data_IF_779497677565
#
_entry.id   IF_779497677565
#
_cell.length_a   1.000
_cell.length_b   1.000
_cell.length_c   1.000
_cell.angle_alpha   90.00
_cell.angle_beta   90.00
_cell.angle_gamma   90.00
#
_symmetry.space_group_name_H-M   'P 1'
#
loop_
_entity.id
_entity.type
_entity.pdbx_description
1 polymer ?
#
# COMPACT_ATOMS: atom_id res chain seq x y z
N UNK A 1 -30.94 10.23 -28.43
CA UNK A 1 -30.52 9.34 -28.19
C UNK A 1 -29.91 8.33 -29.11
N UNK A 2 -28.52 8.39 -28.57
CA UNK A 2 -27.30 7.70 -29.43
C UNK A 2 -27.10 6.79 -29.05
N UNK A 3 -27.58 5.17 -30.74
CA UNK A 3 -27.25 4.28 -30.71
C UNK A 3 -26.29 3.57 -30.24
N UNK A 4 -24.82 4.93 -30.24
CA UNK A 4 -23.48 4.07 -29.77
C UNK A 4 -23.13 3.80 -28.29
N UNK A 5 -23.98 3.75 -27.58
CA UNK A 5 -23.86 3.87 -26.20
C UNK A 5 -23.89 2.70 -25.71
N UNK A 6 -25.36 2.08 -26.80
CA UNK A 6 -25.68 0.59 -26.02
C UNK A 6 -25.53 -0.84 -26.87
N UNK A 7 -24.91 -0.38 -27.99
CA UNK A 7 -25.03 -1.55 -28.57
C UNK A 7 -23.20 -2.20 -28.97
N UNK A 8 -22.37 -1.41 -28.85
CA UNK A 8 -20.94 -1.57 -29.05
C UNK A 8 -19.85 -2.16 -27.76
N UNK A 9 -20.69 -1.40 -26.92
CA UNK A 9 -20.29 -1.92 -25.60
C UNK A 9 -20.55 -3.00 -24.68
N UNK A 10 -21.78 -3.46 -25.31
CA UNK A 10 -21.79 -4.90 -24.74
C UNK A 10 -21.82 -6.24 -25.37
N UNK A 11 -20.88 -5.99 -26.44
CA UNK A 11 -20.73 -7.20 -27.16
C UNK A 11 -19.12 -7.80 -26.49
N UNK A 12 -18.33 -6.59 -26.28
CA UNK A 12 -16.81 -6.60 -25.67
C UNK A 12 -16.91 -7.37 -24.17
N UNK A 13 -17.64 -7.98 -23.40
CA UNK A 13 -17.65 -8.82 -22.16
C UNK A 13 -17.65 -10.33 -22.63
N UNK A 14 -17.24 -10.99 -23.15
CA UNK A 14 -17.25 -11.97 -23.43
C UNK A 14 -16.55 -12.90 -24.44
N UNK A 15 -15.38 -12.24 -24.95
CA UNK A 15 -13.82 -13.20 -25.76
C UNK A 15 -13.02 -11.86 -25.26
N UNK A 16 -11.87 -13.21 -25.85
CA UNK A 16 -10.34 -12.88 -25.41
C UNK A 16 -9.85 -11.70 -25.89
N UNK A 17 -9.68 -10.80 -25.31
CA UNK A 17 -9.25 -9.39 -25.77
C UNK A 17 -8.42 -8.96 -27.10
N UNK A 18 -9.09 -8.87 -28.04
CA UNK A 18 -8.64 -8.18 -29.47
C UNK A 18 -8.15 -6.97 -28.98
N UNK A 19 -7.16 -6.17 -29.23
CA UNK A 19 -6.40 -4.97 -28.95
C UNK A 19 -6.68 -3.77 -29.20
N UNK A 20 -8.43 -3.81 -29.49
CA UNK A 20 -9.15 -2.39 -29.60
C UNK A 20 -9.05 -1.38 -28.75
N UNK A 21 -9.00 -0.23 -29.17
CA UNK A 21 -8.85 0.50 -28.58
C UNK A 21 -10.41 0.96 -27.88
N UNK A 22 -9.84 1.52 -26.89
CA UNK A 22 -11.33 1.83 -25.38
C UNK A 22 -11.65 3.58 -26.29
N UNK A 23 -13.27 3.57 -26.21
CA UNK A 23 -13.25 5.01 -26.58
C UNK A 23 -13.23 5.53 -25.59
N UNK A 24 -12.71 7.18 -25.87
CA UNK A 24 -12.72 8.07 -24.98
C UNK A 24 -14.33 9.01 -24.33
N UNK A 25 -14.45 8.23 -22.81
CA UNK A 25 -15.88 8.82 -22.56
C UNK A 25 -16.00 10.07 -21.92
N UNK A 26 -16.65 10.81 -21.78
CA UNK A 26 -17.29 12.21 -21.30
C UNK A 26 -17.43 11.88 -19.93
N UNK A 27 -17.40 12.52 -18.61
CA UNK A 27 -17.79 12.20 -17.15
C UNK A 27 -19.17 12.14 -17.21
N UNK A 28 -20.33 12.87 -18.11
CA UNK A 28 -21.91 11.86 -18.13
C UNK A 28 -21.49 10.45 -18.34
N UNK A 29 -21.33 10.46 -19.88
CA UNK A 29 -20.77 9.19 -20.67
C UNK A 29 -20.32 8.13 -19.77
N UNK A 30 -19.40 8.15 -18.97
CA UNK A 30 -19.35 7.59 -17.72
C UNK A 30 -20.38 7.10 -16.76
N UNK A 31 -20.82 8.36 -16.56
CA UNK A 31 -22.41 8.09 -15.18
C UNK A 31 -23.46 7.11 -15.92
N UNK A 32 -23.85 7.16 -17.43
CA UNK A 32 -24.75 6.82 -17.52
C UNK A 32 -23.75 4.99 -18.16
N UNK A 33 -22.71 4.70 -18.46
CA UNK A 33 -21.64 3.41 -18.76
C UNK A 33 -21.73 2.86 -17.17
N UNK A 34 -21.49 3.66 -16.09
CA UNK A 34 -21.62 2.72 -14.86
C UNK A 34 -22.99 2.36 -14.06
N UNK A 35 -24.51 3.24 -14.71
CA UNK A 35 -25.36 2.96 -14.58
C UNK A 35 -26.11 1.91 -15.56
N UNK A 36 -25.97 2.03 -16.67
CA UNK A 36 -26.80 1.62 -17.52
C UNK A 36 -26.03 0.04 -17.92
N UNK A 37 -24.96 -0.01 -17.92
CA UNK A 37 -24.15 -0.86 -18.33
C UNK A 37 -23.26 -1.89 -16.99
N UNK A 38 -22.94 -1.61 -15.55
CA UNK A 38 -22.82 -1.98 -14.69
C UNK A 38 -23.88 -2.30 -14.06
N UNK A 39 -24.78 -1.50 -13.59
CA UNK A 39 -25.99 -1.71 -12.90
C UNK A 39 -25.63 -0.85 -11.40
N UNK A 40 -24.51 0.11 -11.50
CA UNK A 40 -24.05 0.66 -10.27
C UNK A 40 -25.39 2.05 -10.43
N UNK A 41 -26.09 1.66 -8.99
CA UNK A 41 -27.33 2.74 -8.30
C UNK A 41 -26.22 3.87 -7.86
N UNK A 42 -27.34 5.03 -8.11
CA UNK A 42 -26.96 6.72 -7.92
C UNK A 42 -28.39 6.78 -6.24
N UNK A 43 -28.56 6.26 -5.43
CA UNK A 43 -29.87 6.30 -4.90
C UNK A 43 -29.27 7.26 -3.62
N UNK A 44 -27.64 6.99 -3.25
CA UNK A 44 -27.56 7.44 -1.96
C UNK A 44 -26.85 8.79 -2.66
N UNK A 45 -26.21 8.78 -3.66
CA UNK A 45 -25.02 9.96 -4.20
C UNK A 45 -26.16 9.98 -5.90
N UNK A 46 -26.83 11.04 -5.77
CA UNK A 46 -27.01 11.43 -7.30
C UNK A 46 -25.59 11.59 -8.49
N UNK A 47 -26.57 11.01 -9.24
CA UNK A 47 -25.75 11.16 -10.60
C UNK A 47 -25.32 12.56 -10.89
N UNK A 48 -25.74 13.95 -10.54
CA UNK A 48 -24.64 15.17 -10.17
C UNK A 48 -24.49 15.00 -9.19
N UNK A 49 -24.08 14.72 -8.34
CA UNK A 49 -23.14 15.16 -7.62
C UNK A 49 -21.83 13.79 -7.19
N UNK A 50 -22.26 12.62 -8.43
CA UNK A 50 -21.18 11.79 -8.37
C UNK A 50 -20.38 12.29 -9.90
N UNK A 51 -21.08 13.12 -11.14
CA UNK A 51 -20.39 14.22 -11.68
C UNK A 51 -19.45 15.26 -11.19
N UNK A 52 -20.11 15.77 -10.51
CA UNK A 52 -18.89 16.62 -9.52
C UNK A 52 -17.97 16.22 -9.06
N UNK A 53 -18.03 15.10 -8.18
CA UNK A 53 -17.16 14.02 -7.78
C UNK A 53 -16.32 13.85 -8.57
N UNK A 54 -16.42 13.16 -9.80
CA UNK A 54 -15.58 13.15 -10.98
C UNK A 54 -14.51 13.35 -11.86
N UNK A 55 -15.36 15.16 -11.99
CA UNK A 55 -14.75 16.51 -12.31
C UNK A 55 -13.66 17.17 -11.30
N UNK A 56 -13.71 17.24 -9.87
CA UNK A 56 -13.09 18.01 -9.23
C UNK A 56 -12.29 16.74 -7.92
N UNK A 57 -12.35 15.88 -7.86
CA UNK A 57 -11.84 14.80 -6.53
C UNK A 57 -11.67 13.86 -6.99
N UNK A 58 -12.22 13.25 -8.40
CA UNK A 58 -11.19 11.77 -8.33
C UNK A 58 -11.77 11.27 -9.57
N UNK A 59 -11.24 10.21 -10.17
CA UNK A 59 -11.38 9.98 -12.06
C UNK A 59 -12.00 8.64 -12.00
N UNK A 60 -12.69 8.12 -12.79
CA UNK A 60 -13.61 7.03 -12.98
C UNK A 60 -12.55 5.70 -12.95
N UNK A 61 -11.16 5.66 -13.74
CA UNK A 61 -10.65 4.54 -13.56
C UNK A 61 -9.97 4.24 -11.92
N UNK A 62 -9.52 5.62 -11.46
CA UNK A 62 -9.55 4.79 -9.89
C UNK A 62 -10.86 4.56 -8.95
N UNK A 63 -11.66 5.29 -9.18
CA UNK A 63 -13.12 4.61 -8.72
C UNK A 63 -13.31 3.17 -8.92
N UNK A 64 -13.29 2.88 -10.61
CA UNK A 64 -13.33 1.39 -11.36
C UNK A 64 -12.16 0.20 -10.09
N UNK A 65 -11.43 0.55 -9.98
CA UNK A 65 -10.58 -0.07 -9.06
C UNK A 65 -11.39 -1.50 -7.73
N UNK A 66 -12.00 -0.29 -7.01
CA UNK A 66 -12.84 -0.98 -6.04
C UNK A 66 -13.99 -1.66 -6.70
N UNK A 67 -14.60 -1.65 -7.78
CA UNK A 67 -15.81 -2.48 -8.57
C UNK A 67 -14.80 -4.13 -8.27
N UNK A 68 -13.55 -4.12 -7.80
CA UNK A 68 -13.57 -5.80 -8.01
C UNK A 68 -13.83 -6.26 -6.32
N UNK A 69 -14.34 -5.02 -5.54
CA UNK A 69 -14.67 -5.62 -4.03
C UNK A 69 -15.95 -6.14 -4.44
N UNK A 70 -16.92 -6.22 -5.45
CA UNK A 70 -18.17 -6.67 -5.37
C UNK A 70 -18.68 -7.88 -6.70
N UNK A 71 -19.53 -8.43 -5.81
CA UNK A 71 -20.18 -9.51 -7.29
C UNK A 71 -20.69 -8.95 -8.38
N UNK A 72 -20.51 -10.15 -9.26
CA UNK A 72 -21.32 -9.77 -10.63
C UNK A 72 -22.50 -10.44 -10.58
N UNK A 73 -23.50 -10.58 -11.29
CA UNK A 73 -24.57 -10.97 -11.70
C UNK A 73 -23.91 -12.47 -12.54
N UNK A 74 -24.43 -13.45 -12.65
CA UNK A 74 -23.69 -14.07 -13.61
C UNK A 74 -25.19 -14.82 -14.56
N UNK A 75 -26.41 -14.52 -14.03
CA UNK A 75 -27.35 -14.72 -14.75
C UNK A 75 -28.54 -13.99 -14.58
N UNK A 76 -29.54 -14.55 -15.81
CA UNK A 76 -31.01 -13.39 -15.97
C UNK A 76 -30.36 -12.38 -16.48
N UNK A 77 -31.53 -11.36 -16.46
CA UNK A 77 -31.73 -10.26 -17.08
C UNK A 77 -30.67 -8.85 -16.40
N UNK A 78 -29.90 -9.22 -15.23
CA UNK A 78 -28.99 -8.17 -14.67
C UNK A 78 -27.49 -9.37 -14.71
N UNK A 79 -27.44 -9.71 -16.01
CA UNK A 79 -26.16 -11.16 -16.09
C UNK A 79 -24.77 -9.47 -16.41
N UNK A 80 -24.07 -10.02 -15.53
CA UNK A 80 -22.43 -8.74 -16.28
C UNK A 80 -22.94 -7.52 -15.22
N UNK A 81 -23.79 -7.11 -14.44
CA UNK A 81 -24.15 -6.09 -13.82
C UNK A 81 -23.99 -6.71 -12.36
N UNK A 82 -23.30 -5.21 -11.34
CA UNK A 82 -23.14 -5.63 -10.47
C UNK A 82 -24.12 -6.02 -9.42
N UNK A 83 -23.94 -6.61 -8.73
CA UNK A 83 -25.37 -7.31 -7.64
C UNK A 83 -25.05 -6.02 -6.33
N UNK A 84 -26.34 -5.18 -6.36
CA UNK A 84 -26.36 -3.90 -5.28
C UNK A 84 -24.98 -3.31 -4.92
N UNK A 85 -24.55 -2.59 -5.77
CA UNK A 85 -23.33 -1.82 -5.56
C UNK A 85 -23.73 -0.17 -6.09
N UNK A 86 -23.76 0.10 -4.91
CA UNK A 86 -24.01 2.14 -5.12
C UNK A 86 -22.75 2.44 -5.42
N UNK A 87 -22.86 4.17 -5.76
CA UNK A 87 -21.57 5.14 -6.19
C UNK A 87 -20.73 5.27 -5.24
N UNK A 88 -22.16 5.55 -3.92
CA UNK A 88 -21.85 5.96 -2.87
C UNK A 88 -20.58 5.17 -1.76
N UNK A 89 -21.03 3.69 -1.66
CA UNK A 89 -19.56 2.85 -1.76
C UNK A 89 -18.02 2.55 -1.88
N UNK A 90 -18.53 3.17 -3.81
CA UNK A 90 -16.91 3.12 -4.15
C UNK A 90 -16.18 4.38 -3.91
N UNK A 91 -17.42 5.78 -3.64
CA UNK A 91 -16.72 7.01 -3.35
C UNK A 91 -15.94 6.80 -1.78
N UNK A 92 -16.93 6.05 -0.71
CA UNK A 92 -16.51 5.43 0.28
C UNK A 92 -15.15 4.85 0.30
N UNK A 93 -14.94 3.69 -0.22
CA UNK A 93 -13.81 3.03 -0.36
C UNK A 93 -12.48 3.85 -0.89
N UNK A 94 -12.96 4.58 -1.72
CA UNK A 94 -11.99 5.42 -2.08
C UNK A 94 -11.29 6.89 -0.90
N UNK A 95 -12.07 6.96 -0.36
CA UNK A 95 -11.30 8.18 0.88
C UNK A 95 -10.95 7.17 1.92
N UNK A 96 -11.07 6.02 2.77
CA UNK A 96 -11.08 5.52 3.38
C UNK A 96 -9.54 5.02 2.73
N UNK A 97 -9.49 4.54 1.55
CA UNK A 97 -7.78 4.23 0.81
C UNK A 97 -7.00 5.33 0.65
N UNK A 98 -7.87 6.32 0.53
CA UNK A 98 -6.54 7.92 0.95
C UNK A 98 -6.03 8.09 1.83
N UNK A 99 -7.27 7.96 3.36
CA UNK A 99 -6.39 8.10 4.61
C UNK A 99 -5.28 6.42 4.68
N UNK A 100 -5.95 5.66 4.96
CA UNK A 100 -4.91 4.53 4.84
C UNK A 100 -3.29 4.32 4.00
N UNK A 101 -3.46 5.36 3.48
CA UNK A 101 -2.17 5.82 2.03
C UNK A 101 -1.06 6.76 2.98
N UNK A 102 -1.96 8.06 3.37
CA UNK A 102 -1.41 9.02 4.01
C UNK A 102 -0.65 8.59 5.38
N UNK A 103 -1.40 7.14 6.28
CA UNK A 103 -0.95 6.31 7.80
C UNK A 103 0.68 5.68 6.80
N UNK A 104 0.22 5.09 6.14
CA UNK A 104 1.70 4.11 4.97
C UNK A 104 2.44 5.10 5.03
N UNK A 105 2.10 5.71 4.07
CA UNK A 105 3.14 6.74 3.84
C UNK A 105 4.39 7.41 5.15
N UNK A 106 3.36 7.66 6.43
CA UNK A 106 3.90 8.28 7.37
C UNK A 106 4.52 7.47 8.05
N UNK A 107 4.02 6.07 8.55
CA UNK A 107 4.88 5.51 9.12
C UNK A 107 6.01 4.31 8.67
N UNK A 108 6.09 4.92 6.88
CA UNK A 108 7.11 4.32 6.45
C UNK A 108 8.18 5.41 6.38
N UNK A 109 8.36 6.68 6.70
CA UNK A 109 9.18 7.37 6.95
C UNK A 109 9.87 7.40 8.19
N UNK A 110 8.85 7.07 9.57
CA UNK A 110 9.64 6.73 10.91
C UNK A 110 10.47 5.14 10.31
N UNK A 111 10.08 4.33 9.90
CA UNK A 111 10.88 3.10 9.76
C UNK A 111 11.53 3.50 8.89
N UNK A 112 12.08 4.06 8.05
CA UNK A 112 13.22 4.54 7.22
C UNK A 112 14.25 5.65 7.86
N UNK A 113 13.66 6.38 8.77
CA UNK A 113 14.57 6.79 9.54
C UNK A 113 15.07 5.65 10.89
N UNK A 114 14.78 5.07 11.67
CA UNK A 114 15.31 4.44 12.46
C UNK A 114 16.02 3.41 12.38
N UNK A 115 15.35 2.71 11.13
CA UNK A 115 16.22 1.79 10.42
C UNK A 115 18.19 3.04 9.92
N UNK A 116 17.84 3.64 9.19
CA UNK A 116 19.23 4.68 9.24
C UNK A 116 19.70 4.57 10.87
N UNK A 117 19.00 4.75 11.63
CA UNK A 117 19.20 5.44 13.18
C UNK A 117 20.38 3.83 13.40
N UNK A 118 19.82 2.52 12.92
CA UNK A 118 19.87 1.68 13.31
C UNK A 118 21.38 1.10 12.68
N UNK A 119 21.42 1.37 11.78
CA UNK A 119 22.48 0.86 10.38
C UNK A 119 23.65 1.73 10.93
N UNK A 120 23.62 2.84 11.31
CA UNK A 120 24.87 3.56 11.46
C UNK A 120 25.16 3.85 12.87
N UNK A 121 24.28 2.89 14.09
CA UNK A 121 24.54 2.60 15.42
C UNK A 121 25.30 1.50 15.29
N UNK A 122 24.85 0.62 13.80
CA UNK A 122 25.10 -1.10 14.45
C UNK A 122 27.28 -0.82 13.16
N UNK A 123 27.36 0.44 12.63
CA UNK A 123 28.47 0.32 11.85
C UNK A 123 29.77 1.38 13.00
N UNK A 124 29.36 2.25 13.69
CA UNK A 124 29.76 2.53 14.87
C UNK A 124 30.11 1.84 15.49
N UNK A 125 29.79 0.32 16.06
CA UNK A 125 29.96 -1.07 16.61
C UNK A 125 30.87 -1.46 16.12
N UNK A 126 31.03 -1.53 15.41
CA UNK A 126 32.04 -2.43 14.50
C UNK A 126 33.51 -2.14 14.30
N UNK A 127 34.21 -2.76 14.72
CA UNK A 127 35.27 -2.19 14.95
C UNK A 127 36.33 -2.94 13.53
N UNK A 128 35.61 -3.82 12.69
CA UNK A 128 35.97 -4.26 11.38
C UNK A 128 35.48 -3.20 10.18
N UNK A 129 34.71 -2.13 10.50
CA UNK A 129 33.79 -1.51 9.03
C UNK A 129 34.93 0.31 9.79
N UNK A 130 34.87 0.49 8.58
CA UNK A 130 35.39 2.23 8.57
C UNK A 130 34.54 3.52 8.32
N UNK A 131 33.51 2.36 7.56
CA UNK A 131 32.45 3.28 7.51
C UNK A 131 32.80 4.03 5.84
N UNK A 132 33.34 3.78 5.05
CA UNK A 132 34.01 3.61 3.53
C UNK A 132 33.83 2.38 2.67
N UNK A 133 34.06 1.10 3.50
CA UNK A 133 34.73 0.06 3.01
C UNK A 133 33.29 -0.32 2.30
N UNK A 134 32.52 -0.14 3.40
CA UNK A 134 30.72 -0.64 2.84
C UNK A 134 30.44 0.31 1.59
N UNK A 135 30.45 1.41 1.61
CA UNK A 135 30.03 2.24 0.57
C UNK A 135 30.73 1.76 -0.84
N UNK A 136 32.03 1.37 -0.69
CA UNK A 136 32.70 1.08 -1.50
C UNK A 136 32.13 -0.31 -2.18
N UNK A 137 32.11 -0.81 -1.54
CA UNK A 137 31.06 -2.73 -1.87
C UNK A 137 29.90 -2.04 -2.30
N UNK A 138 28.77 -1.89 -1.93
CA UNK A 138 27.89 -1.12 -2.18
C UNK A 138 28.06 -0.99 -3.86
N UNK A 139 28.66 0.33 -3.51
CA UNK A 139 28.50 0.61 -5.79
C UNK A 139 29.51 -0.43 -6.58
N UNK A 140 30.03 -1.81 -5.81
CA UNK A 140 30.42 -2.62 -6.62
C UNK A 140 29.31 -3.19 -7.23
N UNK A 141 28.43 -3.61 -6.62
CA UNK A 141 27.26 -4.26 -6.93
C UNK A 141 25.77 -3.22 -7.41
N UNK A 142 25.91 -2.01 -7.78
CA UNK A 142 24.99 -1.05 -7.48
C UNK A 142 25.94 0.35 -8.17
N UNK A 143 26.67 0.03 -9.19
CA UNK A 143 27.33 1.27 -9.97
C UNK A 143 26.90 2.68 -10.27
N UNK A 144 25.34 2.05 -11.35
CA UNK A 144 24.32 3.13 -11.49
C UNK A 144 23.57 4.44 -10.57
N UNK A 145 24.12 3.69 -9.03
CA UNK A 145 23.56 4.72 -8.11
C UNK A 145 24.70 5.58 -7.78
N UNK A 146 25.65 5.40 -8.01
CA UNK A 146 26.55 6.31 -7.79
C UNK A 146 26.48 7.80 -9.13
N UNK A 147 26.39 7.28 -10.42
CA UNK A 147 26.39 8.13 -11.08
C UNK A 147 24.59 8.92 -10.68
N UNK A 148 23.59 8.15 -10.58
CA UNK A 148 22.45 9.03 -10.05
C UNK A 148 22.77 10.12 -8.90
N UNK A 149 23.46 9.44 -7.78
CA UNK A 149 23.73 10.40 -6.96
C UNK A 149 24.37 12.05 -7.39
N UNK A 150 25.55 11.49 -8.43
CA UNK A 150 25.85 12.36 -8.90
C UNK A 150 25.03 13.77 -9.88
N UNK A 151 24.00 13.27 -10.46
CA UNK A 151 23.75 13.85 -11.26
C UNK A 151 22.17 14.34 -10.65
N UNK A 152 21.68 14.14 -9.44
CA UNK A 152 20.78 14.14 -8.66
C UNK A 152 21.18 15.93 -7.57
N UNK A 153 22.18 15.84 -7.52
CA UNK A 153 22.91 16.84 -7.00
C UNK A 153 22.68 18.15 -6.84
N UNK A 154 22.52 18.06 -8.24
CA UNK A 154 22.40 19.52 -8.46
C UNK A 154 21.26 20.08 -8.20
N UNK A 155 19.86 19.31 -8.03
CA UNK A 155 18.49 19.94 -7.97
C UNK A 155 18.12 19.03 -6.56
N UNK A 156 18.81 18.97 -5.45
CA UNK A 156 18.63 18.01 -4.03
C UNK A 156 18.63 19.02 -3.14
N UNK A 157 18.61 18.90 -1.78
CA UNK A 157 18.17 19.51 -0.92
C UNK A 157 19.66 19.09 0.04
N UNK A 158 20.23 18.17 -0.95
CA UNK A 158 21.70 17.56 -0.18
C UNK A 158 22.76 18.32 -1.27
N UNK A 159 22.65 18.74 -1.97
CA UNK A 159 23.56 19.09 -2.83
C UNK A 159 24.78 19.97 -2.50
N UNK A 160 24.73 20.58 -1.47
CA UNK A 160 25.92 20.99 -0.58
C UNK A 160 26.80 20.02 -0.26
N UNK A 161 26.07 18.69 0.96
CA UNK A 161 26.43 17.53 1.42
C UNK A 161 27.23 16.74 0.16
N UNK A 162 26.08 16.53 -0.88
CA UNK A 162 26.81 16.03 -2.21
C UNK A 162 28.13 16.60 -2.53
N UNK A 163 28.22 17.90 -2.78
CA UNK A 163 29.52 18.81 -3.62
C UNK A 163 30.68 18.22 -2.47
N UNK A 164 30.41 18.30 -1.16
CA UNK A 164 31.75 18.12 -0.25
C UNK A 164 31.88 17.27 -0.18
N UNK A 165 31.76 15.94 -0.17
CA UNK A 165 31.94 14.18 -0.09
C UNK A 165 31.76 13.73 -1.60
N UNK A 166 31.45 14.04 -2.50
CA UNK A 166 31.26 13.49 -3.88
C UNK A 166 32.88 12.57 -3.93
N UNK A 167 33.76 13.17 -3.91
CA UNK A 167 35.01 12.27 -4.06
C UNK A 167 35.18 11.21 -3.23
N UNK A 168 34.77 10.96 -1.87
CA UNK A 168 34.79 10.08 -1.38
C UNK A 168 33.59 9.79 -0.05
N UNK A 169 32.54 9.21 -0.58
CA UNK A 169 31.32 9.20 0.71
C UNK A 169 31.21 7.97 1.55
N UNK A 170 31.04 8.94 2.95
CA UNK A 170 30.95 7.71 3.98
C UNK A 170 29.82 7.03 4.48
N UNK A 171 29.37 6.29 4.60
CA UNK A 171 28.34 5.88 5.08
C UNK A 171 27.09 6.82 5.54
N UNK A 172 27.72 7.44 6.26
CA UNK A 172 26.88 8.60 7.22
C UNK A 172 26.68 9.65 6.16
N UNK A 173 27.36 9.83 4.89
CA UNK A 173 26.91 10.64 3.97
C UNK A 173 25.66 10.12 3.08
N UNK A 174 26.02 8.73 2.71
CA UNK A 174 25.59 8.17 1.40
C UNK A 174 23.74 7.77 1.92
N UNK A 175 23.60 7.76 3.42
CA UNK A 175 22.11 7.04 3.77
C UNK A 175 21.25 8.24 4.01
N UNK A 176 21.87 9.51 3.88
CA UNK A 176 21.03 10.91 3.60
C UNK A 176 20.63 11.09 1.79
N UNK A 177 21.26 10.37 1.32
CA UNK A 177 20.76 10.96 -0.58
C UNK A 177 20.18 9.55 -1.41
N UNK A 178 20.60 8.39 -0.65
CA UNK A 178 19.78 6.96 -1.02
C UNK A 178 18.63 7.01 -1.27
N UNK A 179 18.02 6.45 -2.29
CA UNK A 179 16.60 6.29 -2.59
C UNK A 179 16.23 4.90 -1.23
N UNK A 180 14.93 4.97 -0.60
CA UNK A 180 14.54 4.23 0.47
C UNK A 180 15.00 2.81 0.06
N UNK A 181 15.06 2.45 -1.66
CA UNK A 181 15.02 0.75 -2.39
C UNK A 181 16.70 0.72 -2.27
N UNK A 182 17.81 1.99 -2.63
CA UNK A 182 18.86 1.75 -2.39
C UNK A 182 19.65 1.94 -1.10
N UNK A 183 18.72 2.38 -0.35
CA UNK A 183 19.52 2.39 1.67
C UNK A 183 19.23 1.38 1.38
N UNK A 184 17.74 0.08 1.76
CA UNK A 184 17.72 -1.25 2.01
C UNK A 184 19.20 -1.96 0.84
N UNK A 185 19.47 -1.50 -0.48
CA UNK A 185 20.70 -2.71 -0.69
C UNK A 185 21.70 -2.62 0.02
N UNK A 186 21.84 -1.55 0.47
CA UNK A 186 23.29 -0.72 1.36
C UNK A 186 23.27 -1.34 2.99
N UNK A 187 21.69 -1.58 3.42
CA UNK A 187 21.39 -2.24 4.51
C UNK A 187 21.52 -4.27 4.23
N UNK A 188 21.32 -4.40 2.63
CA UNK A 188 21.77 -6.07 2.73
C UNK A 188 23.14 -6.03 2.38
N UNK A 189 23.90 -5.07 2.17
CA UNK A 189 25.36 -5.43 2.02
C UNK A 189 25.78 -5.70 3.12
N UNK A 190 25.70 -5.01 4.61
CA UNK A 190 26.33 -5.05 5.40
C UNK A 190 26.01 -5.85 6.26
N UNK A 191 24.21 -6.29 6.40
CA UNK A 191 23.83 -7.49 6.84
C UNK A 191 24.12 -8.39 6.54
N UNK A 192 24.33 -8.92 5.57
CA UNK A 192 24.55 -10.39 4.91
C UNK A 192 25.48 -10.84 5.54
N UNK A 193 26.72 -9.60 5.60
CA UNK A 193 27.98 -10.20 6.24
C UNK A 193 27.80 -10.93 8.15
N UNK A 194 26.83 -11.04 8.54
CA UNK A 194 26.85 -11.10 9.82
C UNK A 194 26.02 -12.31 10.05
N UNK A 195 26.44 -13.04 10.95
CA UNK A 195 26.19 -14.47 11.05
C UNK A 195 24.34 -14.44 11.62
N UNK A 196 24.20 -13.67 12.56
CA UNK A 196 23.25 -13.32 13.26
C UNK A 196 22.42 -11.48 13.21
N UNK A 197 22.18 -11.32 11.86
CA UNK A 197 22.04 -10.13 11.69
C UNK A 197 20.51 -9.58 12.21
N UNK A 198 20.24 -8.07 13.17
CA UNK A 198 19.80 -8.19 14.02
C UNK A 198 17.97 -7.49 13.49
N UNK A 199 18.19 -7.26 11.93
CA UNK A 199 17.05 -7.27 11.39
C UNK A 199 16.59 -8.05 10.05
N UNK A 200 16.06 -8.39 9.14
CA UNK A 200 15.74 -9.18 8.33
C UNK A 200 15.14 -8.16 7.29
N UNK A 201 16.26 -8.14 6.22
CA UNK A 201 15.97 -6.21 5.36
C UNK A 201 14.88 -6.92 4.22
N UNK A 202 14.96 -8.49 4.05
CA UNK A 202 13.63 -8.88 3.06
C UNK A 202 12.07 -8.45 3.80
N UNK A 203 11.97 -8.25 4.73
CA UNK A 203 10.72 -7.40 5.42
C UNK A 203 10.45 -6.10 5.31
N UNK A 204 11.50 -5.47 5.26
CA UNK A 204 11.75 -4.01 5.15
C UNK A 204 11.45 -3.62 3.40
N UNK A 205 11.78 -4.24 2.35
CA UNK A 205 11.53 -4.64 1.19
C UNK A 205 10.44 -4.42 0.46
N UNK A 206 8.95 -5.52 1.79
CA UNK A 206 7.94 -5.09 1.75
C UNK A 206 6.81 -3.95 1.71
N UNK A 207 7.85 -3.48 3.22
CA UNK A 207 7.77 -1.73 3.29
C UNK A 207 7.47 -1.00 2.27
N UNK A 208 8.83 -1.07 1.91
CA UNK A 208 9.43 -0.28 0.12
C UNK A 208 7.97 0.28 -0.73
N UNK A 209 7.71 -1.42 -1.44
CA UNK A 209 6.71 -1.91 -2.07
C UNK A 209 5.09 -1.20 -1.79
N UNK A 210 5.15 -1.11 -0.42
CA UNK A 210 3.83 -0.39 0.41
C UNK A 210 3.93 0.62 0.15
N UNK A 211 4.96 1.29 1.01
CA UNK A 211 5.11 3.02 0.58
C UNK A 211 5.19 3.25 -0.85
N UNK A 212 6.21 2.39 -2.12
CA UNK A 212 5.76 3.29 -3.16
C UNK A 212 4.45 3.26 -3.97
N UNK A 213 3.49 1.88 -3.37
CA UNK A 213 2.40 2.35 -3.90
C UNK A 213 1.16 2.95 -3.02
N UNK A 214 1.32 3.41 -2.00
CA UNK A 214 0.66 4.68 -0.93
C UNK A 214 1.14 5.75 -1.95
N UNK A 215 2.41 5.95 -2.06
CA UNK A 215 3.38 7.73 -3.13
C UNK A 215 2.86 7.50 -4.26
N UNK A 216 2.42 6.70 -4.63
CA UNK A 216 2.31 6.40 -6.55
C UNK A 216 0.40 6.80 -6.52
N UNK A 217 -0.03 7.14 -5.37
CA UNK A 217 -1.40 7.02 -5.09
C UNK A 217 -2.45 5.74 -5.57
N UNK A 218 -1.76 4.65 -5.82
CA UNK A 218 -2.33 3.24 -5.79
C UNK A 218 -3.49 3.34 -4.86
N UNK A 219 -4.33 2.43 -5.95
CA UNK A 219 -5.40 2.03 -4.69
C UNK A 219 -5.53 0.52 -4.14
N UNK A 220 -5.00 0.36 -3.16
CA UNK A 220 -4.75 -0.29 -1.95
C UNK A 220 -5.53 -1.55 -1.45
N UNK A 221 -6.99 -0.84 -1.32
CA UNK A 221 -7.97 -1.90 -1.13
C UNK A 221 -8.66 -2.19 -1.82
N UNK A 222 -8.13 -1.75 -3.45
CA UNK A 222 -8.63 -2.05 -4.71
C UNK A 222 -9.43 -3.70 -4.75
N UNK A 223 -8.85 -5.01 -3.97
CA UNK A 223 -9.36 -6.19 -4.51
C UNK A 223 -8.93 -6.72 -2.88
N UNK A 224 -10.02 -6.77 -1.68
CA UNK A 224 -9.55 -7.73 -0.69
C UNK A 224 -10.41 -9.10 -0.75
N UNK A 225 -10.87 -9.64 -1.90
CA UNK A 225 -11.09 -10.89 -2.16
C UNK A 225 -9.93 -12.12 -1.44
N UNK A 226 -10.14 -13.22 -0.53
CA UNK A 226 -9.25 -14.12 -0.44
C UNK A 226 -8.92 -14.39 -1.01
N UNK A 227 -7.23 -14.77 -1.51
CA UNK A 227 -6.65 -15.41 -2.39
C UNK A 227 -6.15 -16.40 -2.08
N UNK A 228 -6.39 -17.65 -2.02
CA UNK A 228 -5.86 -18.82 -1.77
C UNK A 228 -5.16 -19.39 -2.72
N UNK A 229 -3.62 -19.26 -2.44
CA UNK A 229 -2.82 -19.99 -3.61
C UNK A 229 -2.52 -19.16 -4.54
N UNK A 230 -1.95 -18.04 -4.61
CA UNK A 230 -1.55 -16.93 -5.50
C UNK A 230 0.08 -16.86 -5.60
N UNK A 231 0.74 -18.17 -4.63
CA UNK A 231 2.16 -18.21 -4.59
C UNK A 231 2.80 -17.00 -4.41
N UNK A 232 2.84 -16.10 -3.29
CA UNK A 232 3.67 -15.43 -2.43
C UNK A 232 3.48 -16.08 -1.45
N UNK A 233 4.95 -16.13 -0.59
CA UNK A 233 5.24 -16.79 0.55
C UNK A 233 4.88 -16.01 1.58
N UNK A 234 4.33 -16.17 2.75
CA UNK A 234 3.62 -15.36 3.84
C UNK A 234 5.16 -14.81 4.84
N UNK A 235 4.80 -14.19 5.43
CA UNK A 235 6.28 -13.81 5.99
C UNK A 235 6.03 -14.61 7.36
N UNK A 236 7.07 -15.23 7.72
CA UNK A 236 6.92 -16.17 8.53
C UNK A 236 7.30 -15.31 9.76
N UNK A 237 7.49 -14.08 10.59
CA UNK A 237 8.05 -13.78 11.87
C UNK A 237 6.80 -12.64 11.69
N UNK A 238 6.20 -11.92 10.70
CA UNK A 238 4.77 -11.95 11.08
C UNK A 238 3.46 -12.34 11.08
N UNK A 239 3.41 -13.66 10.28
CA UNK A 239 2.69 -14.45 10.54
C UNK A 239 2.61 -15.35 11.94
N UNK A 240 3.82 -15.72 12.55
CA UNK A 240 3.56 -16.09 13.51
C UNK A 240 3.30 -15.09 14.73
N UNK A 241 3.89 -13.61 14.54
CA UNK A 241 3.09 -12.88 15.42
C UNK A 241 1.61 -12.86 15.71
N UNK A 242 1.10 -12.79 14.30
CA UNK A 242 -0.51 -12.56 14.32
C UNK A 242 -1.04 -13.60 14.50
N UNK A 243 -0.29 -15.19 14.98
CA UNK A 243 -0.91 -16.18 15.62
C UNK A 243 -1.01 -16.34 17.22
N UNK A 244 -0.39 -15.79 17.81
CA UNK A 244 -0.70 -14.84 18.93
C UNK A 244 -1.99 -13.89 19.48
N UNK A 245 -2.66 -13.31 18.38
CA UNK A 245 -3.66 -12.43 18.39
C UNK A 245 -5.24 -13.44 18.97
N UNK A 246 -5.34 -13.34 20.29
CA UNK A 246 -6.75 -13.98 20.31
C UNK A 246 -7.52 -13.85 19.38
N UNK A 247 -8.37 -14.26 19.45
CA UNK A 247 -9.66 -14.92 18.35
C UNK A 247 -9.51 -14.90 16.70
N UNK A 248 -8.30 -14.81 16.01
CA UNK A 248 -7.97 -15.42 15.17
C UNK A 248 -7.04 -16.60 15.01
N UNK A 249 -7.94 -17.24 14.22
CA UNK A 249 -8.15 -19.32 13.83
C UNK A 249 -7.16 -18.75 13.09
N UNK A 250 -5.90 -20.21 12.35
CA UNK A 250 -5.30 -20.31 11.46
C UNK A 250 -5.76 -20.33 10.36
N UNK A 251 -7.13 -21.38 10.49
CA UNK A 251 -8.16 -20.83 9.18
C UNK A 251 -7.83 -19.22 8.56
N UNK A 252 -8.75 -18.26 9.67
CA UNK A 252 -8.97 -17.17 9.41
C UNK A 252 -7.57 -16.33 8.86
N UNK A 253 -6.10 -16.48 9.54
CA UNK A 253 -5.01 -16.01 9.47
C UNK A 253 -4.46 -16.19 7.79
N UNK A 254 -4.33 -17.62 7.52
CA UNK A 254 -4.23 -18.20 6.60
C UNK A 254 -4.94 -17.22 5.45
N UNK A 255 -6.00 -17.32 5.58
CA UNK A 255 -6.98 -16.63 4.35
C UNK A 255 -7.10 -15.13 4.40
N UNK A 256 -7.15 -14.62 4.62
CA UNK A 256 -6.83 -13.30 5.46
C UNK A 256 -5.07 -12.46 4.65
N UNK A 257 -4.47 -13.37 5.23
CA UNK A 257 -2.99 -12.97 5.06
C UNK A 257 -2.68 -13.26 3.58
N UNK A 258 -3.35 -14.47 2.63
CA UNK A 258 -3.67 -14.56 1.56
C UNK A 258 -3.89 -13.03 0.64
N UNK A 259 -4.05 -12.58 0.78
CA UNK A 259 -4.51 -10.90 0.40
C UNK A 259 -3.30 -9.95 0.75
N UNK A 260 -2.86 -9.52 -0.81
CA UNK A 260 -1.41 -8.81 -0.77
C UNK A 260 -1.29 -8.04 0.17
N UNK A 261 -2.84 -6.89 -0.11
CA UNK A 261 -2.99 -5.34 1.01
C UNK A 261 -2.36 -5.86 2.44
N UNK A 262 -3.74 -7.02 3.12
CA UNK A 262 -3.50 -7.51 4.67
C UNK A 262 -2.27 -7.95 4.97
N UNK A 263 -1.31 -8.93 3.95
CA UNK A 263 -0.48 -9.23 4.36
C UNK A 263 1.08 -7.98 4.57
N UNK A 264 1.29 -7.18 3.42
CA UNK A 264 2.03 -6.26 3.02
C UNK A 264 1.69 -5.20 4.44
N UNK A 265 0.50 -5.06 4.60
CA UNK A 265 0.27 -3.79 6.03
C UNK A 265 0.74 -4.57 7.31
N UNK A 266 0.52 -5.72 7.46
CA UNK A 266 0.62 -6.90 8.60
C UNK A 266 2.09 -6.77 8.58
N UNK A 267 2.98 -6.99 7.49
CA UNK A 267 4.55 -6.86 7.55
C UNK A 267 4.53 -4.98 7.90
N UNK A 268 4.42 -4.23 7.39
CA UNK A 268 4.92 -2.61 8.04
C UNK A 268 4.72 -2.89 9.37
N UNK A 269 2.95 -2.96 9.90
CA UNK A 269 3.01 -2.89 11.20
C UNK A 269 4.35 -3.38 12.24
N UNK A 270 4.40 -4.95 11.77
CA UNK A 270 5.52 -5.71 12.65
C UNK A 270 6.82 -4.70 12.46
N UNK A 271 7.09 -4.42 10.87
CA UNK A 271 8.35 -3.83 11.09
C UNK A 271 9.04 -2.16 11.90
N UNK A 272 7.45 -1.91 11.87
CA UNK A 272 7.12 -0.75 12.77
C UNK A 272 7.66 -0.91 13.92
N UNK A 273 6.74 -1.88 14.61
CA UNK A 273 6.95 -2.08 15.99
C UNK A 273 8.27 -2.60 16.55
N UNK A 274 8.91 -3.40 15.27
CA UNK A 274 10.53 -3.47 15.73
C UNK A 274 11.70 -2.99 16.10
N UNK A 275 11.45 -1.44 14.95
CA UNK A 275 12.23 -0.75 14.64
C UNK A 275 12.83 0.79 14.93
N UNK A 276 10.86 1.35 15.28
CA UNK A 276 11.08 2.07 15.44
C UNK A 276 11.26 2.43 17.70
N UNK A 277 12.25 2.55 18.07
CA UNK A 277 12.77 3.11 18.77
C UNK A 277 11.94 4.00 20.22
N UNK A 278 11.62 5.19 19.49
CA UNK A 278 10.68 6.09 20.26
C UNK A 278 9.22 5.61 21.02
N UNK A 279 8.75 5.62 21.99
CA UNK A 279 7.83 5.70 22.36
C UNK A 279 6.67 6.64 21.81
N UNK A 280 7.26 7.89 21.66
CA UNK A 280 6.40 9.31 21.63
C UNK A 280 5.70 8.88 19.76
N UNK A 281 6.95 8.54 19.10
CA UNK A 281 6.05 8.35 17.63
C UNK A 281 5.63 6.79 17.41
N UNK A 282 5.55 5.88 17.87
CA UNK A 282 4.84 5.00 17.79
C UNK A 282 3.37 5.44 18.65
N UNK A 283 3.00 5.88 19.79
CA UNK A 283 2.33 6.67 20.42
C UNK A 283 1.44 7.15 19.52
N UNK A 284 2.22 8.06 19.19
CA UNK A 284 1.35 9.22 17.88
C UNK A 284 0.75 8.39 16.90
N UNK A 285 1.61 7.67 15.78
CA UNK A 285 1.07 6.64 15.02
C UNK A 285 0.02 5.90 15.12
N UNK A 286 0.32 4.99 16.32
CA UNK A 286 -0.90 3.89 16.25
C UNK A 286 -2.39 4.84 16.90
N UNK A 287 -2.34 6.24 17.67
CA UNK A 287 -3.49 6.54 17.84
C UNK A 287 -3.86 7.05 16.50
N UNK A 288 -3.22 7.72 15.56
CA UNK A 288 -3.93 8.24 14.31
C UNK A 288 -4.23 6.70 13.70
N UNK A 289 -3.67 5.55 13.77
CA UNK A 289 -4.34 4.42 13.25
C UNK A 289 -5.46 4.09 14.07
N UNK A 290 -5.46 3.60 15.03
CA UNK A 290 -6.46 3.08 15.67
C UNK A 290 -7.63 4.63 15.39
N UNK A 291 -7.58 5.81 15.58
CA UNK A 291 -8.96 6.68 14.46
C UNK A 291 -9.19 6.77 13.88
N UNK A 292 -8.81 6.16 12.76
CA UNK A 292 -8.82 5.24 11.42
C UNK A 292 -9.97 4.43 11.35
N UNK A 293 -9.30 3.42 12.19
CA UNK A 293 -10.14 1.81 12.86
C UNK A 293 -11.25 2.36 13.15
N UNK A 294 -11.19 3.03 14.33
CA UNK A 294 -12.49 2.99 15.32
C UNK A 294 -13.35 3.88 14.97
N UNK A 295 -12.80 5.20 14.28
CA UNK A 295 -13.72 6.28 13.89
C UNK A 295 -14.34 6.60 12.27
N UNK A 296 -13.30 6.93 12.13
CA UNK A 296 -13.39 6.83 10.18
C UNK A 296 -14.03 5.96 9.42
N UNK A 297 -13.20 4.67 9.70
CA UNK A 297 -13.76 3.30 8.88
C UNK A 297 -15.33 3.19 9.28
N UNK A 298 -15.56 3.34 10.46
CA UNK A 298 -17.24 3.20 10.61
C UNK A 298 -17.93 3.61 10.24
N UNK A 299 -17.76 5.18 10.11
CA UNK A 299 -18.74 6.24 9.91
C UNK A 299 -19.85 5.86 8.85
N UNK A 300 -19.47 5.07 7.73
CA UNK A 300 -20.76 4.63 7.03
C UNK A 300 -20.72 3.25 6.82
N UNK A 301 -20.52 2.45 8.15
CA UNK A 301 -20.60 1.08 7.90
C UNK A 301 -22.19 -0.05 7.26
N UNK A 302 -22.97 0.77 7.29
CA UNK A 302 -24.14 0.45 6.41
C UNK A 302 -24.01 0.53 4.82
N UNK A 303 -22.96 1.14 4.50
CA UNK A 303 -22.87 0.69 2.99
C UNK A 303 -22.16 -0.53 2.64
N UNK A 304 -21.21 -1.26 4.38
CA UNK A 304 -20.67 -2.72 4.01
C UNK A 304 -21.42 -3.79 4.20
N UNK A 305 -22.90 -3.38 5.40
CA UNK A 305 -23.31 -4.48 6.42
C UNK A 305 -23.32 -5.64 4.99
N UNK A 306 -23.93 -5.55 4.00
CA UNK A 306 -24.05 -6.71 3.34
C UNK A 306 -23.04 -7.37 2.35
N UNK A 307 -21.07 -6.81 2.56
CA UNK A 307 -20.30 -7.32 2.09
C UNK A 307 -19.34 -7.83 3.08
N UNK A 308 -20.01 -9.06 2.87
CA UNK A 308 -19.29 -9.94 4.24
C UNK A 308 -17.41 -10.25 4.37
N UNK A 309 -17.02 -10.23 2.95
CA UNK A 309 -15.58 -10.27 2.54
C UNK A 309 -15.01 -8.60 3.56
N UNK A 310 -15.91 -7.48 2.45
CA UNK A 310 -14.98 -6.35 3.25
C UNK A 310 -14.96 -6.30 4.80
N UNK A 311 -16.65 -6.61 5.42
CA UNK A 311 -16.41 -6.56 6.78
C UNK A 311 -15.85 -7.39 7.92
N UNK A 312 -15.40 -8.66 7.17
CA UNK A 312 -14.55 -9.72 7.64
C UNK A 312 -13.22 -9.24 7.80
N UNK A 313 -12.72 -8.64 6.72
CA UNK A 313 -11.03 -7.91 6.18
C UNK A 313 -10.99 -6.93 7.60
N UNK A 314 -12.16 -5.58 7.21
CA UNK A 314 -11.83 -4.75 8.30
C UNK A 314 -11.59 -5.30 10.21
N UNK A 315 -12.65 -6.79 10.03
CA UNK A 315 -12.31 -6.94 11.73
C UNK A 315 -10.78 -7.72 11.75
N UNK A 316 -10.58 -8.29 10.93
CA UNK A 316 -9.10 -8.84 11.07
C UNK A 316 -8.40 -8.11 10.84
N UNK A 317 -8.50 -6.81 10.26
CA UNK A 317 -7.13 -5.62 10.24
C UNK A 317 -7.05 -4.82 11.62
N UNK A 318 -8.66 -4.68 12.23
CA UNK A 318 -8.60 -4.33 13.30
C UNK A 318 -8.31 -5.34 14.26
N UNK A 319 -7.98 -5.95 14.72
CA UNK A 319 -7.25 -6.99 15.60
C UNK A 319 -6.37 -7.47 15.65
N UNK A 320 -5.40 -6.90 14.36
CA UNK A 320 -3.99 -6.78 13.95
C UNK A 320 -3.02 -5.54 14.37
N UNK A 321 -4.20 -4.67 14.16
CA UNK A 321 -3.80 -2.68 14.90
C UNK A 321 -3.82 -2.83 16.82
N UNK A 322 -5.06 -3.44 16.76
CA UNK A 322 -5.37 -3.35 18.37
C UNK A 322 -4.35 -4.52 19.16
N UNK A 323 -3.93 -5.22 18.76
CA UNK A 323 -2.61 -5.71 19.22
C UNK A 323 -1.59 -5.18 18.86
N UNK A 324 -0.94 -4.12 18.22
CA UNK A 324 0.50 -3.33 18.20
C UNK A 324 -0.36 -2.41 19.03
N UNK A 325 -1.62 -1.44 18.99
CA UNK A 325 -1.59 -0.83 19.45
C UNK A 325 -1.70 -0.96 21.68
N UNK A 326 -1.81 -1.77 21.61
CA UNK A 326 -1.72 -2.28 22.93
C UNK A 326 -0.65 -2.14 23.83
N UNK A 327 0.60 -2.20 23.07
CA UNK A 327 1.85 -2.20 23.55
C UNK A 327 2.65 -0.54 23.35
N UNK A 328 1.55 0.38 22.37
CA UNK A 328 1.84 1.85 22.12
C UNK A 328 1.35 2.81 22.96
N UNK A 329 -0.06 2.35 23.36
CA UNK A 329 -0.43 3.27 24.22
C UNK A 329 -1.22 2.79 25.33
#
# INVERSE_FOLDING_TARGET
MDKWVTGEILRESNGIAENKKRPKLTIPQQIAYMRDVKGIKFTIVTEKEAELFLQDSNYYFKLKAFEKNYSICNSGENKGKYYDLEFAYLKELSTIDMHLREIIRSMSLDIEHFLKVRLLNDVAEDEEEDGYSLVEEFFVTNATVQDEIRNKAAYSYCEDLVKKHIDRLSVWTIVEVLSFGDFLNLCDVYYRKKEKPPIVVGNFKIVKFLRNAASHNNCLINNLKDTTGNGFKLNRETSAYIATIAGISARTQNKKMGNRFIHDFSVMLYCFDSIVSSDSVKKYQMLKLKDLMDNRIPLHKEYFANNTMLTSSYLFVKKVVDKFAEKSI
#
